data_IF_948760520352
#
_entry.id   IF_948760520352
#
_cell.length_a   1.000
_cell.length_b   1.000
_cell.length_c   1.000
_cell.angle_alpha   90.00
_cell.angle_beta   90.00
_cell.angle_gamma   90.00
#
_symmetry.space_group_name_H-M   'P 1'
#
loop_
_entity.id
_entity.type
_entity.pdbx_description
1 polymer ?
#
# COMPACT_ATOMS: atom_id res chain seq x y z
N UNK A 1 -18.26 30.54 -15.46
CA UNK A 1 -19.11 29.82 -14.43
C UNK A 1 -18.88 28.44 -14.81
N UNK A 2 -19.07 27.87 -16.40
CA UNK A 2 -18.99 26.23 -16.77
C UNK A 2 -17.61 25.89 -16.32
N UNK A 3 -16.88 26.91 -16.79
CA UNK A 3 -14.86 26.15 -16.90
C UNK A 3 -14.65 26.18 -15.46
N UNK A 4 -14.78 27.26 -14.92
CA UNK A 4 -14.42 26.72 -13.49
C UNK A 4 -15.02 25.71 -12.45
N UNK A 5 -16.64 25.62 -12.60
CA UNK A 5 -16.32 24.19 -12.53
C UNK A 5 -16.12 22.97 -12.81
N UNK A 6 -15.72 22.90 -13.95
CA UNK A 6 -14.83 22.09 -15.01
C UNK A 6 -13.87 21.43 -14.08
N UNK A 7 -13.13 23.17 -14.24
CA UNK A 7 -11.65 22.82 -13.64
C UNK A 7 -11.59 22.17 -12.33
N UNK A 8 -12.67 22.80 -11.34
CA UNK A 8 -12.42 22.33 -9.89
C UNK A 8 -13.11 20.96 -9.96
N UNK A 9 -13.42 20.29 -10.73
CA UNK A 9 -13.85 19.01 -11.02
C UNK A 9 -12.41 17.98 -11.54
N UNK A 10 -11.87 18.54 -12.23
CA UNK A 10 -10.78 18.04 -12.37
C UNK A 10 -9.98 17.57 -11.53
N UNK A 11 -9.15 19.08 -11.04
CA UNK A 11 -7.94 18.90 -9.68
C UNK A 11 -8.93 18.07 -8.83
N UNK A 12 -10.01 18.16 -8.63
CA UNK A 12 -10.53 17.45 -7.50
C UNK A 12 -10.30 15.56 -7.54
N UNK A 13 -10.50 15.10 -8.94
CA UNK A 13 -10.27 14.05 -9.33
C UNK A 13 -8.54 13.87 -9.60
N UNK A 14 -8.16 14.48 -10.34
CA UNK A 14 -6.17 14.07 -9.77
C UNK A 14 -6.00 14.16 -8.62
N UNK A 15 -6.24 15.34 -7.81
CA UNK A 15 -6.04 14.73 -5.89
C UNK A 15 -6.53 13.56 -5.26
N UNK A 16 -8.05 13.06 -5.81
CA UNK A 16 -7.95 11.76 -5.11
C UNK A 16 -7.56 11.14 -5.72
N UNK A 17 -6.96 10.39 -6.92
CA UNK A 17 -6.26 9.44 -7.80
C UNK A 17 -4.75 9.94 -6.51
N UNK A 18 -4.50 11.03 -6.74
CA UNK A 18 -2.72 11.29 -5.79
C UNK A 18 -3.01 11.10 -4.10
N UNK A 19 -3.88 11.23 -3.46
CA UNK A 19 -4.32 11.05 -1.97
C UNK A 19 -4.46 9.13 -2.21
N UNK A 20 -5.03 8.30 -2.91
CA UNK A 20 -4.83 6.76 -3.03
C UNK A 20 -3.48 6.23 -3.30
N UNK A 21 -2.54 7.17 -3.98
CA UNK A 21 -1.09 6.70 -4.35
C UNK A 21 -0.58 6.82 -2.77
N UNK A 22 -0.81 8.63 -2.03
CA UNK A 22 -0.44 8.60 -1.00
C UNK A 22 -0.63 7.41 0.06
N UNK A 23 -2.03 7.02 0.54
CA UNK A 23 -2.24 6.37 1.63
C UNK A 23 -1.94 4.94 1.15
N UNK A 24 -1.89 4.54 -0.06
CA UNK A 24 -1.21 2.94 0.06
C UNK A 24 0.18 2.88 0.40
N UNK A 25 1.01 4.06 -0.14
CA UNK A 25 2.20 4.00 0.38
C UNK A 25 2.54 4.29 1.61
N UNK A 26 1.70 5.29 2.20
CA UNK A 26 1.78 5.46 4.05
C UNK A 26 1.87 4.27 4.59
N UNK A 27 0.65 2.73 4.21
CA UNK A 27 0.31 1.83 5.14
C UNK A 27 1.24 1.12 4.79
N UNK A 28 2.01 0.91 3.39
CA UNK A 28 2.81 0.10 2.67
C UNK A 28 4.39 0.42 3.89
N UNK A 29 4.61 1.39 4.16
CA UNK A 29 5.70 1.63 4.90
C UNK A 29 5.61 1.11 6.64
N UNK A 30 4.10 1.57 6.74
CA UNK A 30 3.91 0.53 8.56
C UNK A 30 4.24 -0.92 8.16
N UNK A 31 3.66 -1.58 7.26
CA UNK A 31 3.92 -2.60 7.31
C UNK A 31 5.57 -3.67 6.85
N UNK A 32 6.22 -3.03 6.24
CA UNK A 32 7.95 -2.96 6.06
C UNK A 32 8.43 -2.80 7.30
N UNK A 33 8.24 -1.68 8.00
CA UNK A 33 8.42 -1.50 9.95
C UNK A 33 8.01 -2.30 10.83
N UNK A 34 6.89 -3.07 10.36
CA UNK A 34 6.50 -4.28 11.23
C UNK A 34 7.39 -5.87 10.68
N UNK A 35 7.56 -5.91 9.49
CA UNK A 35 8.45 -6.79 9.12
C UNK A 35 9.90 -6.36 9.60
N UNK A 36 10.41 -5.50 9.26
CA UNK A 36 11.88 -5.21 9.92
C UNK A 36 11.65 -5.31 11.69
N UNK A 37 10.73 -5.18 11.86
CA UNK A 37 10.38 -4.75 13.92
C UNK A 37 10.62 -7.00 14.05
N UNK A 38 9.13 -7.77 13.08
CA UNK A 38 9.42 -9.46 13.45
C UNK A 38 10.90 -9.52 13.37
N UNK A 39 11.69 -9.08 12.11
CA UNK A 39 12.63 -10.00 11.70
C UNK A 39 13.85 -9.57 13.19
N UNK A 40 13.47 -8.04 14.31
CA UNK A 40 14.64 -8.38 15.19
C UNK A 40 13.94 -8.63 16.44
N UNK A 41 12.97 -9.07 16.79
CA UNK A 41 12.21 -9.94 17.70
C UNK A 41 12.26 -11.49 17.61
N UNK A 42 11.90 -11.95 16.10
CA UNK A 42 12.52 -13.09 15.71
C UNK A 42 13.47 -14.08 15.47
N UNK A 43 14.35 -13.03 14.72
CA UNK A 43 15.81 -13.46 14.05
C UNK A 43 15.26 -13.26 12.67
N UNK A 44 14.25 -13.68 12.10
CA UNK A 44 13.42 -13.76 10.49
C UNK A 44 12.35 -12.64 10.48
N UNK A 45 12.22 -12.10 9.23
CA UNK A 45 11.81 -11.43 8.40
C UNK A 45 10.45 -12.58 8.16
N UNK A 46 9.09 -11.85 7.49
CA UNK A 46 8.11 -12.40 6.79
C UNK A 46 9.09 -12.44 5.13
N UNK A 47 9.38 -11.20 4.99
CA UNK A 47 9.93 -11.82 3.60
C UNK A 47 11.00 -10.94 3.09
N UNK A 48 11.69 -10.90 2.55
CA UNK A 48 12.92 -10.37 2.32
C UNK A 48 13.00 -9.81 0.83
N UNK A 49 14.07 -9.10 0.66
CA UNK A 49 14.48 -8.41 -0.69
C UNK A 49 15.79 -8.95 -0.70
N UNK A 50 16.37 -9.87 -1.10
CA UNK A 50 17.83 -10.01 -1.55
C UNK A 50 18.49 -9.26 -2.01
N UNK A 51 20.09 -8.79 -1.82
CA UNK A 51 21.19 -7.77 -2.31
C UNK A 51 20.66 -8.15 -4.02
N UNK A 52 20.92 -6.99 -4.79
CA UNK A 52 20.90 -6.90 -6.51
C UNK A 52 20.03 -6.16 -6.82
N UNK A 53 19.30 -5.81 -6.47
CA UNK A 53 18.11 -5.25 -7.40
C UNK A 53 17.80 -3.64 -7.64
N UNK A 54 18.35 -3.26 -5.97
CA UNK A 54 18.12 -1.40 -6.45
C UNK A 54 18.54 -1.45 -4.81
N UNK A 55 18.43 0.02 -4.16
CA UNK A 55 18.88 0.25 -3.10
C UNK A 55 17.59 0.25 -2.08
N UNK A 56 18.52 -0.71 -1.06
CA UNK A 56 17.54 -1.23 -0.54
C UNK A 56 17.41 -0.70 0.81
N UNK A 57 16.51 -0.27 1.30
CA UNK A 57 15.61 1.07 2.47
C UNK A 57 15.81 0.16 4.07
N UNK A 58 14.95 -0.93 3.54
CA UNK A 58 14.48 -1.99 4.85
C UNK A 58 14.66 -3.22 4.11
N UNK A 59 14.99 -4.50 5.01
CA UNK A 59 14.90 -5.65 4.76
C UNK A 59 14.15 -6.39 3.82
N UNK A 60 12.77 -6.14 3.84
CA UNK A 60 11.99 -6.57 2.50
C UNK A 60 11.33 -5.01 1.49
N UNK A 61 12.19 -4.32 1.38
CA UNK A 61 11.91 -3.31 0.80
C UNK A 61 13.10 -2.37 -0.26
N UNK A 62 12.74 -2.25 -1.07
CA UNK A 62 13.64 -1.05 -1.64
C UNK A 62 13.12 -0.20 -2.73
N UNK A 63 13.92 1.07 -3.06
CA UNK A 63 13.04 2.77 -3.66
C UNK A 63 12.28 2.25 -4.26
N UNK A 64 12.28 1.05 -5.29
CA UNK A 64 11.51 1.08 -6.52
C UNK A 64 10.13 0.47 -6.39
N UNK A 65 10.19 -0.58 -5.15
CA UNK A 65 8.96 -1.20 -4.69
C UNK A 65 8.24 -0.20 -3.51
N UNK A 66 8.55 0.58 -2.63
CA UNK A 66 7.80 1.84 -2.03
C UNK A 66 7.50 2.57 -3.74
N UNK A 67 8.14 2.92 -4.53
CA UNK A 67 7.14 3.98 -5.64
C UNK A 67 6.00 2.98 -6.45
N UNK A 68 6.31 1.72 -6.67
CA UNK A 68 5.60 0.96 -7.13
C UNK A 68 3.96 1.21 -6.78
N UNK A 69 4.07 0.81 -5.24
CA UNK A 69 3.22 0.97 -4.78
C UNK A 69 2.48 2.25 -4.89
N UNK A 70 2.73 3.56 -4.42
CA UNK A 70 2.34 4.56 -5.11
C UNK A 70 1.47 4.58 -6.34
N UNK A 71 2.23 3.55 -7.56
CA UNK A 71 1.80 3.20 -8.75
C UNK A 71 0.40 2.96 -8.75
N UNK A 72 0.56 1.92 -7.69
CA UNK A 72 -0.59 0.64 -8.05
C UNK A 72 -1.67 1.42 -7.41
N UNK A 73 -1.65 2.15 -6.41
CA UNK A 73 -3.36 2.79 -6.09
C UNK A 73 -3.74 3.74 -6.92
N UNK A 74 -2.87 4.32 -7.45
CA UNK A 74 -3.20 5.62 -8.65
C UNK A 74 -4.01 4.74 -9.56
N UNK A 75 -3.14 3.87 -10.14
CA UNK A 75 -3.90 2.50 -10.94
C UNK A 75 -5.25 1.96 -10.75
N UNK A 76 -5.11 1.01 -9.49
CA UNK A 76 -6.53 0.90 -8.78
C UNK A 76 -7.85 1.77 -8.62
N UNK A 77 -7.19 3.27 -8.41
CA UNK A 77 -8.07 4.50 -7.76
C UNK A 77 -8.96 4.73 -9.58
N UNK A 78 -8.44 4.44 -10.72
CA UNK A 78 -8.60 4.64 -11.85
C UNK A 78 -10.29 3.45 -12.22
N UNK A 79 -9.80 2.74 -11.80
CA UNK A 79 -10.72 1.01 -11.60
C UNK A 79 -12.20 1.64 -11.31
N UNK A 80 -11.66 2.55 -10.26
CA UNK A 80 -13.41 2.50 -9.23
C UNK A 80 -14.58 2.80 -9.47
N UNK A 81 -15.94 2.22 -9.55
CA UNK A 81 -17.16 2.68 -10.41
C UNK A 81 -17.03 4.02 -10.20
N UNK A 82 -17.76 5.27 -10.82
CA UNK A 82 -18.02 6.29 -10.40
C UNK A 82 -18.74 6.64 -9.56
N UNK A 83 -19.92 5.46 -8.73
CA UNK A 83 -21.04 5.57 -7.83
C UNK A 83 -20.89 4.68 -7.31
N UNK A 84 -20.09 5.15 -5.82
CA UNK A 84 -19.68 4.48 -4.83
C UNK A 84 -20.49 3.29 -4.32
N UNK A 85 -21.77 3.35 -4.36
CA UNK A 85 -22.88 2.28 -4.46
C UNK A 85 -22.87 1.20 -4.90
N UNK A 86 -22.76 1.78 -6.27
CA UNK A 86 -22.28 0.69 -7.71
C UNK A 86 -21.93 -0.83 -7.42
N UNK A 87 -22.73 -2.19 -7.96
CA UNK A 87 -22.58 -3.57 -7.44
C UNK A 87 -22.24 -3.91 -8.40
N UNK A 88 -21.07 -4.99 -8.35
CA UNK A 88 -20.50 -5.57 -9.43
C UNK A 88 -20.55 -7.21 -8.78
N UNK A 89 -21.18 -8.17 -9.77
CA UNK A 89 -21.58 -9.53 -9.12
C UNK A 89 -22.37 -9.53 -8.02
N UNK A 90 -23.24 -8.50 -7.74
CA UNK A 90 -24.27 -8.23 -6.16
C UNK A 90 -23.04 -7.80 -4.88
N UNK A 91 -21.93 -7.25 -5.08
CA UNK A 91 -21.22 -7.07 -4.11
C UNK A 91 -20.59 -5.42 -4.33
N UNK A 92 -20.68 -4.14 -3.56
CA UNK A 92 -20.02 -3.26 -3.48
C UNK A 92 -18.75 -3.14 -4.28
N UNK A 93 -18.74 -2.32 -5.60
CA UNK A 93 -17.70 -2.77 -6.68
C UNK A 93 -16.00 -1.81 -6.12
N UNK A 94 -16.99 -1.10 -4.93
CA UNK A 94 -15.25 -0.43 -4.22
C UNK A 94 -14.22 -1.92 -3.71
N UNK A 95 -15.08 -3.20 -3.45
CA UNK A 95 -14.61 -4.25 -2.80
C UNK A 95 -14.13 -5.19 -3.66
N UNK A 96 -15.17 -4.73 -4.92
CA UNK A 96 -14.62 -6.02 -5.53
C UNK A 96 -13.06 -5.45 -6.03
N UNK A 97 -13.14 -4.21 -6.26
CA UNK A 97 -11.66 -3.65 -7.25
C UNK A 97 -10.11 -3.76 -5.82
N UNK A 98 -11.05 -3.41 -4.91
CA UNK A 98 -9.57 -3.99 -3.46
C UNK A 98 -9.55 -5.24 -3.41
N UNK A 99 -10.10 -6.02 -3.68
CA UNK A 99 -10.23 -7.40 -3.25
C UNK A 99 -9.24 -8.15 -4.90
N UNK A 100 -9.75 -7.54 -6.13
CA UNK A 100 -9.01 -7.81 -7.01
C UNK A 100 -7.66 -7.40 -7.43
N UNK A 101 -7.16 -6.03 -7.07
CA UNK A 101 -5.98 -5.76 -6.45
C UNK A 101 -5.00 -6.66 -6.02
N UNK A 102 -5.72 -6.77 -4.54
CA UNK A 102 -5.31 -7.61 -3.70
C UNK A 102 -4.88 -8.87 -4.16
N UNK A 103 -5.82 -9.58 -5.21
CA UNK A 103 -5.16 -11.21 -5.21
C UNK A 103 -4.40 -11.06 -6.43
N UNK A 104 -4.43 -9.85 -7.83
CA UNK A 104 -3.60 -10.01 -8.37
C UNK A 104 -1.87 -9.17 -7.79
N UNK A 105 -1.67 -8.50 -7.16
CA UNK A 105 -0.49 -8.48 -6.37
C UNK A 105 -0.24 -9.63 -5.85
N UNK A 106 -1.05 -10.70 -5.14
CA UNK A 106 -0.65 -11.42 -3.91
C UNK A 106 -0.24 -12.55 -4.85
N UNK A 107 -0.91 -12.83 -5.81
CA UNK A 107 -0.71 -13.70 -7.19
C UNK A 107 0.71 -13.51 -7.36
N UNK A 108 1.01 -12.55 -8.37
CA UNK A 108 2.72 -12.25 -8.60
C UNK A 108 3.48 -12.19 -8.30
N UNK A 109 3.57 -12.03 -6.46
CA UNK A 109 4.58 -12.74 -5.53
C UNK A 109 5.10 -13.81 -5.53
N UNK A 110 4.01 -15.25 -6.17
CA UNK A 110 4.07 -16.17 -6.43
C UNK A 110 5.14 -16.99 -7.02
N UNK A 111 5.47 -16.09 -8.23
CA UNK A 111 6.38 -16.16 -9.25
C UNK A 111 7.81 -15.66 -8.77
N UNK A 112 7.68 -14.03 -8.13
CA UNK A 112 8.67 -13.42 -7.45
C UNK A 112 9.40 -14.24 -6.50
N UNK A 113 8.78 -15.01 -5.81
CA UNK A 113 8.96 -15.76 -4.35
C UNK A 113 10.09 -17.12 -5.50
N UNK A 114 9.87 -17.48 -6.54
CA UNK A 114 10.98 -18.23 -6.85
C UNK A 114 12.22 -17.47 -7.74
N UNK A 115 12.51 -16.44 -7.89
CA UNK A 115 13.39 -15.55 -8.22
C UNK A 115 14.37 -15.14 -7.17
N UNK A 116 15.30 -14.68 -7.30
CA UNK A 116 16.54 -14.11 -6.30
C UNK A 116 16.43 -13.28 -6.13
N UNK A 117 15.36 -12.14 -5.94
CA UNK A 117 15.16 -10.87 -5.49
C UNK A 117 13.69 -11.02 -4.69
N UNK A 118 13.12 -11.83 -4.26
CA UNK A 118 12.08 -12.35 -3.16
C UNK A 118 12.42 -13.12 -2.79
N UNK A 119 11.51 -13.03 -1.58
CA UNK A 119 11.89 -14.46 -0.98
C UNK A 119 10.63 -14.76 0.45
N UNK A 120 9.74 -15.21 0.64
CA UNK A 120 9.33 -15.38 1.66
C UNK A 120 9.83 -16.15 2.74
N UNK A 121 9.56 -15.72 3.93
CA UNK A 121 11.01 -16.48 4.70
C UNK A 121 10.20 -18.05 5.61
N UNK A 122 9.03 -18.01 5.91
CA UNK A 122 8.28 -18.68 6.44
C UNK A 122 7.41 -19.81 5.46
N UNK A 123 7.56 -21.12 5.97
CA UNK A 123 6.88 -21.81 5.20
C UNK A 123 5.02 -21.78 5.21
N UNK A 124 4.32 -20.94 6.08
CA UNK A 124 3.27 -20.69 6.26
C UNK A 124 2.79 -19.20 6.01
N UNK A 125 3.92 -18.49 5.61
CA UNK A 125 3.54 -17.23 4.91
C UNK A 125 3.85 -17.71 3.26
N UNK A 126 2.81 -16.65 2.45
CA UNK A 126 2.59 -16.90 1.12
C UNK A 126 1.39 -15.93 0.57
N UNK A 127 0.87 -16.31 -0.42
CA UNK A 127 -0.04 -15.65 -1.55
C UNK A 127 -1.37 -15.46 -0.50
N UNK A 128 -1.88 -16.70 0.29
CA UNK A 128 -2.86 -15.96 0.92
C UNK A 128 -2.46 -15.17 1.94
N UNK A 129 -2.14 -15.47 2.82
CA UNK A 129 -1.61 -14.57 3.98
C UNK A 129 -0.97 -13.20 3.75
N UNK A 130 -0.43 -13.08 2.74
CA UNK A 130 0.11 -11.70 2.47
C UNK A 130 -1.51 -11.05 1.62
N UNK A 131 -2.23 -11.77 1.03
CA UNK A 131 -3.16 -11.40 0.40
C UNK A 131 -4.15 -10.83 1.23
N UNK A 132 -4.27 -11.08 2.38
CA UNK A 132 -5.41 -10.96 3.65
C UNK A 132 -5.34 -9.96 4.77
N UNK A 133 -3.23 -9.63 4.44
CA UNK A 133 -3.14 -9.11 5.84
C UNK A 133 -2.30 -8.11 5.28
N UNK A 134 -1.54 -7.69 4.17
CA UNK A 134 -0.83 -7.02 3.07
C UNK A 134 -1.24 -6.65 2.22
N UNK A 135 -1.83 -7.18 1.22
CA UNK A 135 -2.89 -6.05 0.05
C UNK A 135 -3.80 -5.63 0.39
N UNK A 136 -4.88 -6.74 1.07
CA UNK A 136 -6.07 -6.27 1.25
C UNK A 136 -5.97 -4.50 1.91
N UNK A 137 -5.44 -4.90 3.00
CA UNK A 137 -5.15 -3.08 3.89
C UNK A 137 -4.83 -1.97 2.84
N UNK A 138 -3.70 -2.39 1.95
CA UNK A 138 -3.21 -1.18 1.20
C UNK A 138 -4.24 -0.66 0.30
N UNK A 139 -4.83 -1.54 -0.32
CA UNK A 139 -5.62 -1.21 -1.32
C UNK A 139 -7.41 -0.61 -0.67
N UNK A 140 -7.58 -1.31 0.64
CA UNK A 140 -8.64 -0.30 1.12
C UNK A 140 -7.97 0.74 1.77
N UNK A 141 -7.13 0.78 2.01
CA UNK A 141 -6.65 2.43 2.51
C UNK A 141 -6.47 3.42 1.35
N UNK A 142 -6.06 2.81 -0.08
CA UNK A 142 -6.07 3.60 -1.11
C UNK A 142 -7.33 3.57 -1.54
N UNK A 143 -9.05 2.74 -1.52
CA UNK A 143 -10.12 3.51 -1.91
C UNK A 143 -10.44 4.26 -0.68
N UNK A 144 -10.26 4.27 0.34
CA UNK A 144 -11.14 4.89 1.52
C UNK A 144 -10.07 6.47 1.43
N UNK A 145 -8.78 6.49 0.84
CA UNK A 145 -7.94 8.25 1.16
C UNK A 145 -8.92 8.41 -0.22
N UNK A 146 -9.22 7.50 -1.51
CA UNK A 146 -9.93 8.15 -2.66
C UNK A 146 -11.16 8.91 -2.56
N UNK A 147 -12.43 7.78 -1.85
CA UNK A 147 -13.69 8.30 -1.57
C UNK A 147 -13.88 9.63 -0.18
N UNK A 148 -12.74 9.54 0.74
CA UNK A 148 -12.98 10.33 1.87
C UNK A 148 -12.97 12.19 1.45
N UNK A 149 -13.52 13.13 1.81
CA UNK A 149 -13.61 14.71 1.69
C UNK A 149 -12.41 14.65 2.02
N UNK A 150 -12.00 16.05 1.35
CA UNK A 150 -10.75 16.70 1.11
C UNK A 150 -10.12 16.58 2.92
N UNK A 151 -10.61 17.19 3.84
CA UNK A 151 -10.16 17.15 5.20
C UNK A 151 -9.76 15.64 5.70
N UNK A 152 -10.89 14.97 5.45
CA UNK A 152 -10.56 13.72 5.91
C UNK A 152 -9.27 13.46 5.04
N UNK A 153 -8.98 13.43 4.16
CA UNK A 153 -7.93 12.64 3.16
C UNK A 153 -6.46 13.02 3.94
N UNK A 154 -6.48 14.12 3.94
CA UNK A 154 -5.53 15.11 4.68
C UNK A 154 -5.18 14.42 6.37
N UNK A 155 -6.38 14.65 7.03
CA UNK A 155 -6.11 14.03 8.69
C UNK A 155 -5.55 12.20 8.21
N UNK A 156 -5.85 11.99 7.91
CA UNK A 156 -5.49 10.03 7.01
C UNK A 156 -4.29 10.03 6.76
N UNK A 157 -4.28 10.73 5.63
CA UNK A 157 -2.71 10.40 4.72
C UNK A 157 -1.87 11.32 5.93
N UNK A 158 -2.06 12.36 5.94
CA UNK A 158 -0.60 13.24 7.12
C UNK A 158 -1.02 12.12 8.47
N UNK A 159 -1.57 11.78 9.00
CA UNK A 159 -1.87 10.82 10.33
C UNK A 159 -0.67 9.34 10.17
N UNK A 160 -1.02 9.29 8.97
CA UNK A 160 0.03 7.77 8.88
C UNK A 160 1.39 7.92 8.40
N UNK A 161 1.72 9.37 8.30
CA UNK A 161 2.95 10.04 7.91
C UNK A 161 3.79 10.43 9.14
N UNK A 162 2.48 10.72 9.55
CA UNK A 162 3.17 11.20 11.56
C UNK A 162 3.36 10.23 12.06
N UNK A 163 2.72 9.00 12.30
CA UNK A 163 2.93 7.56 12.28
C UNK A 163 3.66 6.83 12.33
N UNK A 164 4.44 7.15 10.49
CA UNK A 164 5.54 6.54 9.91
C UNK A 164 6.35 6.91 10.43
N UNK A 165 6.62 8.34 10.51
CA UNK A 165 7.97 8.98 11.21
C UNK A 165 8.23 8.71 12.59
N UNK A 166 7.42 8.96 13.36
CA UNK A 166 7.34 8.18 14.79
C UNK A 166 8.11 6.87 15.23
N UNK A 167 7.46 6.24 14.41
CA UNK A 167 8.06 4.42 14.30
C UNK A 167 9.22 4.70 14.02
N UNK A 168 9.48 5.26 12.88
CA UNK A 168 11.05 5.25 12.31
C UNK A 168 11.66 6.12 13.07
N UNK A 169 11.53 6.98 13.94
CA UNK A 169 12.18 7.65 14.96
C UNK A 169 12.46 6.26 16.40
N UNK A 170 11.18 5.99 16.57
CA UNK A 170 11.51 4.81 17.78
C UNK A 170 12.37 4.02 17.48
N UNK A 171 11.95 2.80 16.26
CA UNK A 171 12.44 1.48 15.83
C UNK A 171 14.33 2.10 15.56
N UNK A 172 14.43 3.10 14.88
CA UNK A 172 15.50 3.35 14.10
C UNK A 172 16.50 4.07 15.20
N UNK A 173 16.97 5.10 15.36
CA UNK A 173 17.62 6.11 16.13
C UNK A 173 17.40 5.69 18.01
N UNK A 174 16.22 5.68 18.37
CA UNK A 174 16.27 5.63 19.82
C UNK A 174 16.65 4.05 20.09
N UNK A 175 15.90 3.31 19.42
CA UNK A 175 15.61 1.52 19.84
C UNK A 175 16.81 0.40 19.29
N UNK A 176 16.88 0.91 17.77
CA UNK A 176 18.18 0.36 16.86
C UNK A 176 17.57 -1.16 16.56
N UNK A 177 16.46 -1.03 16.40
CA UNK A 177 15.80 -2.45 15.61
C UNK A 177 15.51 -2.66 14.78
N UNK A 178 15.97 -1.64 13.84
CA UNK A 178 15.64 -1.43 11.99
C UNK A 178 16.88 -0.39 11.78
#
# INVERSE_FOLDING_TARGET
FGISVYATEVENAIWNCVAAALGIYAVHWLVEMANAVIQHLSGHALWTVPDHTSFLILIGVGIEISLMFSIAGLIASKHLPRDPKQTILGMNGRWVVIAGFAALFSILEIPLEKSPHFAWVYPWWGALPVFATVYLPFFAAAVFAYDAPRERQKRFIGGLFALDAALLVLFGPILRWI
#
